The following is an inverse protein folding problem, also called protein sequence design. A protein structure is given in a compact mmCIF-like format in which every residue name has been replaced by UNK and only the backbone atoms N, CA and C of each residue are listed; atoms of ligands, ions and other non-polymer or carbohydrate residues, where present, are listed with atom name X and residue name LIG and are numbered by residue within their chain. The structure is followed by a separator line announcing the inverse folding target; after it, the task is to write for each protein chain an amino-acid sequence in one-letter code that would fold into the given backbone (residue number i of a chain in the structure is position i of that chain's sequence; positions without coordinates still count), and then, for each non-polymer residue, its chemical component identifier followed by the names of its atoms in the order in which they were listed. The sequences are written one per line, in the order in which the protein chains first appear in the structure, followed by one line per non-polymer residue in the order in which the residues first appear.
data_IF_474890661690
#
_entry.id   IF_474890661690
#
_cell.length_a   1.000
_cell.length_b   1.000
_cell.length_c   1.000
_cell.angle_alpha   90.00
_cell.angle_beta   90.00
_cell.angle_gamma   90.00
#
_symmetry.space_group_name_H-M   'P 1'
#
loop_
_entity.id
_entity.type
_entity.pdbx_description
1 polymer ?
#
# COMPACT_ATOMS: atom_id res chain seq x y z
N UNK A 1 5.49 -19.42 -19.39
CA UNK A 1 7.37 -19.61 -19.68
C UNK A 1 8.20 -18.49 -20.28
N UNK A 2 7.41 -17.37 -21.25
CA UNK A 2 8.34 -16.48 -21.48
C UNK A 2 8.23 -15.38 -20.58
N UNK A 3 7.54 -15.07 -19.74
CA UNK A 3 7.77 -13.51 -18.79
C UNK A 3 8.25 -13.89 -17.66
N UNK A 4 8.39 -14.94 -17.42
CA UNK A 4 9.66 -15.59 -15.89
C UNK A 4 10.75 -15.55 -16.92
N UNK A 5 10.95 -16.09 -18.18
CA UNK A 5 12.78 -16.00 -18.65
C UNK A 5 13.03 -14.32 -18.52
N UNK A 6 12.16 -13.29 -18.81
CA UNK A 6 12.63 -12.18 -18.96
C UNK A 6 12.72 -11.45 -17.60
N UNK A 7 12.26 -12.05 -16.28
CA UNK A 7 12.30 -11.69 -15.27
C UNK A 7 13.50 -12.59 -13.88
N UNK A 8 14.16 -13.65 -14.58
CA UNK A 8 15.06 -14.21 -14.23
C UNK A 8 16.08 -13.70 -13.73
N UNK A 9 17.41 -12.60 -14.98
CA UNK A 9 18.06 -11.79 -14.20
C UNK A 9 17.63 -10.76 -12.91
N UNK A 10 16.16 -10.47 -12.41
CA UNK A 10 16.31 -10.03 -11.26
C UNK A 10 15.60 -10.58 -9.87
N UNK A 11 15.19 -12.12 -10.02
CA UNK A 11 14.86 -13.26 -9.03
C UNK A 11 15.79 -12.69 -7.68
N UNK A 12 16.82 -12.20 -7.54
CA UNK A 12 17.60 -12.07 -6.12
C UNK A 12 17.25 -10.30 -6.26
N UNK A 13 16.49 -9.65 -6.99
CA UNK A 13 16.51 -7.67 -7.00
C UNK A 13 15.17 -7.25 -6.79
N UNK A 14 14.39 -8.63 -6.69
CA UNK A 14 12.84 -8.25 -6.47
C UNK A 14 12.72 -8.52 -4.73
N UNK A 15 11.76 -7.88 -4.40
CA UNK A 15 11.19 -7.50 -2.98
C UNK A 15 9.70 -8.48 -3.00
N UNK A 16 8.45 -8.01 -4.43
CA UNK A 16 8.14 -8.73 -4.44
C UNK A 16 7.33 -8.54 -5.53
N UNK A 17 5.80 -9.06 -5.48
CA UNK A 17 5.30 -8.84 -7.16
C UNK A 17 3.75 -8.06 -6.41
N UNK A 18 3.44 -6.85 -6.49
CA UNK A 18 2.05 -6.33 -6.81
C UNK A 18 1.47 -7.06 -8.01
N UNK A 19 0.01 -7.55 -7.95
CA UNK A 19 -0.60 -8.21 -8.94
C UNK A 19 -1.34 -7.47 -9.39
N UNK A 20 -1.64 -6.52 -8.65
CA UNK A 20 -2.95 -5.44 -9.44
C UNK A 20 -2.57 -4.47 -8.41
N UNK A 21 -3.04 -3.03 -9.09
CA UNK A 21 -2.99 -1.87 -8.39
C UNK A 21 -4.27 -1.55 -8.52
N UNK A 22 -4.68 -0.57 -7.35
CA UNK A 22 -6.05 -0.42 -6.63
C UNK A 22 -7.11 -0.90 -7.13
N UNK A 23 -7.77 -2.38 -6.36
CA UNK A 23 -9.14 -2.48 -6.68
C UNK A 23 -10.06 -2.35 -6.17
N UNK A 24 -10.72 -1.80 -6.79
CA UNK A 24 -12.47 -1.39 -6.46
C UNK A 24 -13.58 -2.38 -6.66
N UNK A 25 -13.87 -1.83 -5.47
CA UNK A 25 -15.68 -2.93 -5.36
C UNK A 25 -16.79 -2.88 -6.78
N UNK A 26 -16.94 -3.84 -7.21
CA UNK A 26 -18.73 -4.05 -7.94
C UNK A 26 -18.75 -5.26 -7.76
N UNK A 27 -20.09 -5.66 -7.38
CA UNK A 27 -20.43 -6.62 -6.73
C UNK A 27 -20.36 -7.68 -7.41
N UNK A 28 -20.04 -7.93 -8.83
CA UNK A 28 -19.58 -8.90 -9.84
C UNK A 28 -17.98 -8.71 -10.11
N UNK A 29 -17.52 -7.71 -9.31
CA UNK A 29 -15.96 -7.69 -9.42
C UNK A 29 -15.20 -8.70 -8.13
N UNK A 30 -16.05 -8.56 -7.48
CA UNK A 30 -15.19 -9.36 -6.14
C UNK A 30 -14.82 -10.91 -6.69
N UNK A 31 -15.80 -11.60 -6.54
CA UNK A 31 -15.34 -12.78 -7.06
C UNK A 31 -14.24 -13.20 -8.45
N UNK A 32 -14.48 -11.94 -9.06
CA UNK A 32 -12.90 -12.09 -10.10
C UNK A 32 -12.20 -11.46 -10.07
N UNK A 33 -11.87 -10.98 -8.80
CA UNK A 33 -10.98 -9.76 -8.60
C UNK A 33 -9.68 -10.79 -7.45
N UNK A 34 -10.88 -11.56 -6.65
CA UNK A 34 -10.12 -13.34 -5.78
C UNK A 34 -9.71 -14.08 -6.97
N UNK A 35 -10.54 -14.24 -7.88
CA UNK A 35 -9.75 -15.27 -9.24
C UNK A 35 -9.00 -14.92 -9.82
N UNK A 36 -8.96 -13.85 -10.34
CA UNK A 36 -7.42 -12.83 -11.09
C UNK A 36 -6.33 -13.24 -9.85
N UNK A 37 -6.17 -12.60 -8.61
CA UNK A 37 -5.16 -13.05 -7.44
C UNK A 37 -4.95 -14.48 -7.57
N UNK A 38 -5.74 -15.13 -7.01
CA UNK A 38 -5.56 -16.71 -7.42
C UNK A 38 -4.84 -16.89 -8.44
N UNK A 39 -5.23 -16.48 -9.68
CA UNK A 39 -4.42 -17.30 -11.07
C UNK A 39 -3.10 -16.71 -11.12
N UNK A 40 -3.00 -15.55 -11.02
CA UNK A 40 -1.71 -14.45 -11.11
C UNK A 40 -0.80 -15.47 -9.73
N UNK A 41 -1.29 -15.38 -9.02
CA UNK A 41 -0.26 -16.24 -7.80
C UNK A 41 -0.18 -16.94 -8.21
N UNK A 42 -0.88 -18.46 -8.60
CA UNK A 42 -0.71 -19.81 -9.22
C UNK A 42 0.47 -19.86 -10.07
N UNK A 43 0.52 -18.83 -10.95
CA UNK A 43 0.64 -18.47 -12.35
C UNK A 43 2.47 -18.23 -11.97
N UNK A 44 2.58 -17.13 -11.16
CA UNK A 44 4.04 -16.80 -10.53
C UNK A 44 4.76 -17.82 -9.73
N UNK A 45 3.56 -18.48 -8.76
CA UNK A 45 4.68 -19.59 -7.79
C UNK A 45 5.24 -20.61 -8.65
N UNK A 46 4.05 -21.24 -9.56
CA UNK A 46 4.57 -22.53 -10.22
C UNK A 46 6.09 -22.40 -10.97
N UNK A 47 6.91 -20.90 -11.47
CA UNK A 47 7.62 -20.47 -12.34
C UNK A 47 9.23 -20.51 -11.18
N UNK A 48 8.75 -19.98 -9.56
CA UNK A 48 9.93 -19.50 -8.72
C UNK A 48 10.39 -20.74 -8.18
N UNK A 49 11.79 -21.23 -8.35
CA UNK A 49 12.25 -21.77 -7.31
C UNK A 49 12.99 -21.16 -6.14
N UNK A 50 12.60 -19.88 -6.25
CA UNK A 50 13.02 -19.31 -4.69
C UNK A 50 11.42 -18.43 -4.56
N UNK A 51 10.80 -18.46 -3.54
CA UNK A 51 9.71 -17.83 -3.21
C UNK A 51 9.65 -16.16 -3.36
N UNK A 52 9.45 -15.47 -4.16
CA UNK A 52 9.30 -13.92 -4.42
C UNK A 52 7.63 -14.02 -3.48
N UNK A 53 7.54 -12.95 -2.85
CA UNK A 53 6.46 -12.21 -1.52
C UNK A 53 5.25 -11.70 -3.03
N UNK A 54 4.14 -12.06 -3.03
CA UNK A 54 3.05 -12.03 -3.68
C UNK A 54 2.17 -10.65 -2.97
N UNK A 55 1.49 -9.44 -3.48
CA UNK A 55 0.60 -8.98 -2.80
C UNK A 55 -0.56 -8.42 -3.91
N UNK A 56 -1.60 -8.01 -3.79
CA UNK A 56 -2.78 -7.44 -4.26
C UNK A 56 -2.61 -5.95 -3.57
N UNK A 57 -2.74 -4.81 -4.22
CA UNK A 57 -3.47 -3.15 -3.44
C UNK A 57 -4.61 -3.01 -3.44
N UNK A 58 -5.33 -2.87 -2.38
CA UNK A 58 -6.45 -2.44 -1.83
C UNK A 58 -6.37 -0.55 -1.42
N UNK A 59 -8.12 -0.49 -2.33
CA UNK A 59 -7.79 0.97 -1.68
C UNK A 59 -8.56 1.34 -0.51
N UNK A 60 -8.04 2.06 0.36
CA UNK A 60 -8.65 2.13 1.91
C UNK A 60 -10.29 2.58 1.90
N UNK A 61 -10.48 3.24 0.90
CA UNK A 61 -12.25 3.57 0.81
C UNK A 61 -13.06 2.39 0.81
N UNK A 62 -12.24 0.98 0.51
CA UNK A 62 -12.84 -0.32 0.27
C UNK A 62 -12.37 -1.10 1.52
N UNK A 63 -12.51 -0.85 2.45
CA UNK A 63 -12.60 -2.12 3.26
C UNK A 63 -13.54 -2.93 3.62
N UNK A 64 -14.10 -3.86 2.55
CA UNK A 64 -14.68 -4.79 2.37
C UNK A 64 -14.31 -5.97 2.90
N UNK A 65 -14.66 -6.22 4.26
CA UNK A 65 -13.82 -7.97 4.98
C UNK A 65 -14.34 -9.37 3.99
N UNK A 66 -15.28 -8.93 2.93
CA UNK A 66 -15.12 -10.63 2.18
C UNK A 66 -14.34 -10.08 0.89
N UNK A 67 -14.11 -8.80 0.36
CA UNK A 67 -12.99 -9.07 -0.13
C UNK A 67 -11.38 -8.88 0.17
N UNK A 68 -11.29 -9.03 1.18
CA UNK A 68 -9.91 -9.19 1.50
C UNK A 68 -10.06 -10.65 2.51
N UNK A 69 -10.67 -11.47 2.53
CA UNK A 69 -11.23 -12.81 2.93
C UNK A 69 -10.81 -13.43 1.82
N UNK A 70 -11.21 -12.71 0.24
CA UNK A 70 -11.25 -13.55 -1.11
C UNK A 70 -9.57 -13.67 -1.44
N UNK A 71 -9.09 -12.21 -1.03
CA UNK A 71 -8.12 -12.54 -1.62
C UNK A 71 -6.59 -12.83 -0.92
N UNK A 72 -6.87 -12.94 0.52
CA UNK A 72 -5.67 -13.25 1.52
C UNK A 72 -5.39 -14.85 1.53
N UNK A 73 -5.76 -15.50 1.08
CA UNK A 73 -5.24 -16.99 0.84
C UNK A 73 -4.41 -17.00 -0.27
N UNK A 74 -4.20 -15.91 -1.00
CA UNK A 74 -3.72 -15.95 -2.17
C UNK A 74 -2.24 -15.37 -2.69
N UNK A 75 -1.82 -14.36 -1.22
CA UNK A 75 -0.84 -13.27 -1.34
C UNK A 75 -0.48 -13.48 0.21
N UNK A 76 1.17 -13.18 -0.01
CA UNK A 76 1.99 -13.21 1.13
C UNK A 76 1.63 -12.09 2.59
N UNK A 77 0.92 -11.35 1.90
CA UNK A 77 0.71 -10.03 2.36
C UNK A 77 -0.31 -8.93 1.89
N UNK A 78 -1.08 -7.87 2.48
CA UNK A 78 -1.85 -7.32 1.76
C UNK A 78 -1.44 -5.80 1.67
N UNK A 79 -1.14 -5.04 0.68
CA UNK A 79 -1.16 -3.99 0.28
C UNK A 79 -2.39 -2.87 0.28
N UNK A 80 -2.46 -1.80 0.91
CA UNK A 80 -3.21 -0.51 1.35
C UNK A 80 -3.17 0.65 0.72
N UNK A 81 -3.25 1.11 -0.15
CA UNK A 81 -3.50 2.45 -0.47
C UNK A 81 -4.22 3.85 -0.09
N UNK A 82 -3.54 3.87 1.05
CA UNK A 82 -4.28 5.00 2.39
C UNK A 82 -4.30 6.51 1.43
N UNK A 83 -5.48 6.66 1.01
CA UNK A 83 -5.83 7.81 0.27
C UNK A 83 -6.88 8.76 1.14
N UNK A 84 -7.14 8.59 1.76
CA UNK A 84 -7.73 9.49 3.27
C UNK A 84 -7.81 10.85 3.41
N UNK A 85 -9.08 11.13 4.16
CA UNK A 85 -8.62 12.96 4.49
C UNK A 85 -8.06 12.80 5.73
N UNK A 86 -7.37 13.86 6.43
CA UNK A 86 -6.96 14.26 7.04
C UNK A 86 -7.66 14.02 8.41
N UNK A 87 -9.05 14.39 8.16
CA UNK A 87 -9.97 14.67 9.57
C UNK A 87 -10.72 12.96 9.65
N UNK A 88 -10.60 12.50 8.42
CA UNK A 88 -10.91 10.77 8.24
C UNK A 88 -10.03 10.16 9.28
N UNK A 89 -8.68 9.99 8.68
CA UNK A 89 -7.52 9.97 9.48
C UNK A 89 -7.31 10.02 11.50
N UNK A 90 -7.33 11.50 11.35
CA UNK A 90 -7.86 11.59 13.11
C UNK A 90 -8.53 10.93 13.46
N UNK A 91 -9.99 10.68 12.81
CA UNK A 91 -11.28 10.00 13.24
C UNK A 91 -11.02 8.33 13.72
N UNK A 92 -10.04 7.75 12.77
CA UNK A 92 -9.84 6.52 12.94
C UNK A 92 -8.81 6.36 12.94
N UNK A 93 -8.41 6.31 14.37
CA UNK A 93 -6.52 5.72 14.15
C UNK A 93 -6.14 4.17 14.31
N UNK A 94 -7.33 3.88 14.24
CA UNK A 94 -7.57 1.73 14.36
C UNK A 94 -7.80 1.87 13.22
N UNK A 95 -7.75 2.50 11.86
CA UNK A 95 -8.52 2.06 10.96
C UNK A 95 -8.30 0.85 9.90
N UNK A 96 -7.06 0.29 10.57
CA UNK A 96 -6.64 -0.85 10.10
C UNK A 96 -6.70 -2.33 11.34
N UNK A 97 -7.45 -2.23 12.46
CA UNK A 97 -7.48 -2.99 13.58
C UNK A 97 -8.69 -4.13 13.38
N UNK A 98 -9.51 -4.16 11.89
CA UNK A 98 -10.55 -4.99 11.68
C UNK A 98 -9.60 -6.04 11.28
N UNK A 99 -8.81 -5.93 10.60
CA UNK A 99 -7.35 -7.05 10.10
C UNK A 99 -7.26 -8.31 11.07
N UNK A 100 -7.40 -8.01 11.63
CA UNK A 100 -6.66 -8.81 13.52
C UNK A 100 -8.39 -10.42 13.40
N UNK A 101 -9.70 -9.67 12.62
CA UNK A 101 -10.82 -10.49 12.47
C UNK A 101 -11.38 -11.06 11.43
N UNK A 102 -10.42 -10.18 10.67
CA UNK A 102 -10.62 -10.95 8.64
C UNK A 102 -9.34 -11.72 8.79
N UNK A 103 -8.35 -11.30 8.70
CA UNK A 103 -7.39 -12.15 8.40
C UNK A 103 -5.85 -12.40 9.41
N UNK A 104 -6.38 -12.50 10.35
CA UNK A 104 -5.37 -12.70 11.10
C UNK A 104 -4.68 -13.52 10.99
N UNK A 105 -2.92 -12.75 11.93
CA UNK A 105 -1.94 -12.88 11.42
C UNK A 105 -0.99 -12.22 10.07
N UNK A 106 -2.15 -12.09 8.82
CA UNK A 106 -1.87 -11.76 7.59
C UNK A 106 -0.81 -10.31 7.84
N UNK A 107 0.18 -9.63 6.98
CA UNK A 107 0.86 -8.68 7.28
C UNK A 107 0.18 -7.65 6.09
N UNK A 108 0.66 -6.48 6.58
CA UNK A 108 0.23 -5.30 5.76
C UNK A 108 1.42 -4.45 5.79
N UNK A 109 1.07 -3.84 4.49
CA UNK A 109 1.83 -2.36 3.83
C UNK A 109 0.90 -1.75 3.20
N UNK A 110 1.35 -0.39 3.70
CA UNK A 110 0.50 1.25 3.13
C UNK A 110 1.41 1.39 1.68
N UNK A 111 1.46 0.84 0.65
CA UNK A 111 1.89 1.11 -0.64
C UNK A 111 1.84 2.14 -1.23
N UNK A 112 0.53 2.88 -0.72
CA UNK A 112 0.74 4.05 -1.34
C UNK A 112 -0.27 5.04 -0.01
N UNK A 113 0.79 6.48 -0.22
CA UNK A 113 -0.01 7.58 0.67
C UNK A 113 0.50 8.59 0.13
N UNK A 114 -0.21 9.70 0.24
CA UNK A 114 0.31 11.35 0.03
C UNK A 114 -0.61 12.38 0.32
N UNK A 115 -0.48 13.52 0.03
CA UNK A 115 -1.30 14.74 0.33
C UNK A 115 -0.69 15.51 -1.25
N UNK A 116 -1.76 16.08 -1.76
CA UNK A 116 -1.72 16.89 -2.84
C UNK A 116 -1.43 17.99 -2.39
N UNK A 117 -0.58 19.24 -2.88
CA UNK A 117 -0.29 20.22 -2.59
C UNK A 117 -1.04 21.18 -3.19
N UNK A 118 -1.63 21.02 -4.04
CA UNK A 118 -2.51 22.07 -5.49
C UNK A 118 -4.13 21.77 -4.86
N UNK A 119 -4.52 21.10 -3.44
CA UNK A 119 -5.45 21.02 -2.83
C UNK A 119 -6.33 21.69 -2.07
N UNK A 120 -5.50 22.96 -1.99
CA UNK A 120 -5.48 23.91 -0.98
C UNK A 120 -4.81 23.74 0.23
N UNK A 121 -4.77 23.00 0.92
CA UNK A 121 -4.29 22.67 1.99
C UNK A 121 -2.76 23.10 2.28
N UNK A 122 -2.81 23.51 3.73
CA UNK A 122 -1.49 24.24 4.47
C UNK A 122 -0.52 23.34 4.25
N UNK A 123 0.96 23.79 4.57
CA UNK A 123 1.73 22.94 4.99
C UNK A 123 1.81 21.81 6.35
N UNK A 124 1.65 22.71 7.38
CA UNK A 124 0.86 21.95 8.65
C UNK A 124 -0.10 21.19 8.30
N UNK A 125 -0.88 21.22 7.79
CA UNK A 125 -1.88 20.11 7.40
C UNK A 125 -1.36 18.90 6.55
N UNK A 126 -0.59 19.05 5.88
CA UNK A 126 0.21 18.23 4.81
C UNK A 126 0.77 17.40 5.98
N UNK A 127 1.87 18.17 6.79
CA UNK A 127 2.54 17.68 8.10
C UNK A 127 1.60 16.51 9.05
N UNK A 128 0.56 16.91 9.22
CA UNK A 128 -0.38 16.55 10.17
C UNK A 128 -0.99 14.87 9.56
N UNK A 129 -1.08 15.22 8.28
CA UNK A 129 -1.56 14.11 7.03
C UNK A 129 -0.76 12.88 7.65
N UNK A 130 0.75 13.04 7.61
CA UNK A 130 1.95 11.89 8.09
C UNK A 130 2.12 10.99 9.11
N UNK A 131 1.69 12.79 10.25
CA UNK A 131 1.33 11.87 11.66
C UNK A 131 0.26 11.22 11.45
N UNK A 132 -0.95 11.18 11.26
CA UNK A 132 -1.87 10.50 11.65
C UNK A 132 -1.65 9.51 10.89
N UNK A 133 -1.53 9.43 9.93
CA UNK A 133 -1.00 8.02 8.98
C UNK A 133 0.53 7.35 9.65
N UNK A 134 0.85 7.89 10.28
CA UNK A 134 2.04 6.98 11.56
C UNK A 134 1.29 6.43 12.70
N UNK A 135 0.13 7.55 13.57
CA UNK A 135 -0.24 7.01 14.44
C UNK A 135 -1.59 5.59 14.24
N UNK A 136 -1.91 5.14 12.85
CA UNK A 136 -2.66 4.27 12.39
C UNK A 136 -1.77 3.23 11.98
N UNK A 137 -0.57 3.69 11.54
CA UNK A 137 0.76 2.35 11.36
C UNK A 137 1.10 2.43 13.01
N UNK A 138 1.47 2.62 14.28
CA UNK A 138 1.50 2.26 15.48
C UNK A 138 0.31 1.67 16.16
N UNK A 139 -0.90 1.72 15.60
CA UNK A 139 -2.32 1.11 16.22
C UNK A 139 -2.48 -0.23 15.32
N UNK A 140 -1.28 -0.77 14.00
CA UNK A 140 -1.59 -1.83 13.37
C UNK A 140 -0.35 -2.55 13.61
N UNK A 141 -0.79 -3.58 14.00
CA UNK A 141 0.58 -4.62 14.61
C UNK A 141 1.26 -5.35 13.10
N UNK A 142 0.09 -5.72 12.38
CA UNK A 142 0.53 -6.25 11.21
C UNK A 142 1.04 -5.14 10.42
N UNK A 143 0.92 -4.39 10.34
CA UNK A 143 1.99 -2.93 9.22
C UNK A 143 3.37 -3.36 9.12
N UNK A 144 3.92 -3.64 8.55
CA UNK A 144 5.26 -3.67 8.19
C UNK A 144 6.14 -2.37 7.72
N UNK A 145 5.22 -1.89 7.01
CA UNK A 145 6.17 -0.74 6.47
C UNK A 145 4.87 0.34 5.66
N UNK A 146 5.67 1.67 5.25
CA UNK A 146 4.64 2.18 4.41
C UNK A 146 5.28 2.77 3.24
N UNK A 147 5.01 3.40 2.38
CA UNK A 147 5.39 3.72 0.92
C UNK A 147 4.87 5.53 0.61
N UNK A 148 5.82 6.26 0.26
CA UNK A 148 5.35 7.45 -0.28
C UNK A 148 4.76 7.63 -1.36
N UNK A 149 3.66 8.08 -1.72
CA UNK A 149 3.25 8.43 -3.34
C UNK A 149 3.14 9.97 -3.20
N UNK A 150 4.15 10.50 -4.02
CA UNK A 150 5.12 9.89 -4.68
C UNK A 150 6.89 10.01 -3.82
N UNK A 151 8.05 9.56 -4.32
CA UNK A 151 9.26 9.77 -4.02
C UNK A 151 9.69 11.19 -4.29
N UNK A 152 9.06 11.23 -5.96
CA UNK A 152 9.36 12.45 -6.97
C UNK A 152 8.16 13.05 -7.68
N UNK A 153 8.05 13.95 -7.16
CA UNK A 153 6.46 14.87 -8.14
C UNK A 153 6.59 15.92 -7.17
N UNK A 154 5.73 16.55 -8.41
CA UNK A 154 5.66 18.35 -7.88
C UNK A 154 4.25 18.51 -7.23
N UNK A 155 3.37 18.15 -7.32
CA UNK A 155 2.05 18.20 -6.32
C UNK A 155 2.16 16.96 -5.09
N UNK A 156 2.92 15.94 -5.28
CA UNK A 156 2.90 14.97 -3.86
C UNK A 156 4.21 14.36 -3.60
N UNK A 157 5.10 14.69 -4.31
CA UNK A 157 6.48 14.18 -3.95
C UNK A 157 6.76 14.59 -2.94
N UNK A 158 7.52 13.59 -1.88
CA UNK A 158 8.77 14.07 -0.52
C UNK A 158 10.36 14.91 -1.59
N UNK A 159 10.58 14.87 -2.85
CA UNK A 159 11.27 15.81 -3.31
C UNK A 159 10.99 16.68 -4.90
N UNK A 160 11.44 17.60 -4.70
CA UNK A 160 11.01 18.66 -6.23
C UNK A 160 11.57 18.62 -7.12
N UNK A 161 11.62 17.81 -8.37
CA UNK A 161 12.41 17.63 -9.19
C UNK A 161 12.88 19.15 -9.74
N UNK A 162 11.92 19.73 -9.71
CA UNK A 162 12.23 21.65 -10.26
C UNK A 162 13.24 22.04 -9.44
N UNK A 163 13.17 22.22 -8.25
CA UNK A 163 13.58 22.83 -7.50
C UNK A 163 14.81 22.23 -6.89
N UNK A 164 14.91 21.07 -7.17
CA UNK A 164 15.91 19.89 -6.39
C UNK A 164 16.21 20.06 -5.26
N UNK A 165 15.07 20.35 -4.39
CA UNK A 165 15.19 20.64 -2.80
C UNK A 165 14.09 19.26 -2.30
N UNK A 166 14.48 18.83 -1.02
CA UNK A 166 13.41 17.54 -0.12
C UNK A 166 12.21 19.00 0.12
N UNK A 167 10.84 18.57 0.10
CA UNK A 167 10.06 19.20 0.58
C UNK A 167 9.16 19.28 1.98
N UNK A 168 10.08 20.32 2.72
CA UNK A 168 10.37 20.30 4.18
C UNK A 168 9.23 20.16 4.97
N UNK A 169 7.95 21.05 4.54
CA UNK A 169 6.82 20.26 5.30
C UNK A 169 6.01 19.11 5.38
N UNK A 170 6.73 18.41 4.71
CA UNK A 170 6.44 16.58 4.59
C UNK A 170 7.60 15.34 4.61
N UNK A 171 8.82 15.79 4.21
CA UNK A 171 9.78 15.61 4.51
C UNK A 171 10.40 14.98 5.89
N UNK A 172 10.24 15.70 6.80
CA UNK A 172 10.38 16.39 8.48
C UNK A 172 8.98 15.32 9.13
N UNK A 173 7.86 15.30 8.52
CA UNK A 173 7.00 14.52 8.96
C UNK A 173 7.27 12.87 8.65
N UNK A 174 7.51 12.52 7.26
CA UNK A 174 7.96 11.32 6.62
C UNK A 174 9.31 10.68 7.21
N UNK A 175 10.27 11.13 7.70
CA UNK A 175 11.52 11.02 7.83
C UNK A 175 10.94 9.51 9.74
N UNK A 176 10.12 10.56 10.29
CA UNK A 176 9.33 9.51 11.19
C UNK A 176 8.69 8.22 11.39
N UNK A 177 8.62 7.83 10.32
CA UNK A 177 8.46 6.31 9.80
C UNK A 177 9.83 5.92 10.28
N UNK A 178 9.33 4.36 11.21
CA UNK A 178 10.54 3.78 11.69
C UNK A 178 11.51 2.66 10.78
N UNK A 179 10.51 2.49 8.83
CA UNK A 179 10.72 1.72 8.22
C UNK A 179 11.03 2.06 6.33
N UNK A 180 10.93 3.49 6.56
CA UNK A 180 11.53 4.06 4.90
C UNK A 180 12.52 4.36 4.35
#
# INVERSE_FOLDING_TARGET
MALYQAMIPYGNTIFGFDMYNEYRDDSAGLAHAATMVANTAAAIRRIGNNPIPITASIHTDITNADLIRAIAPHVDYLDFHLWQTLSFMQSNPNLFSFLQLVTPGLKVVVGEMGTNRSDGSSAQQRADYYTAARVIQQNTPQQLGTINWAAIDDNFGLYDYTTRTLQADISGAWALFPNT
#
